data_IF_718402650959
#
_entry.id   IF_718402650959
#
_cell.length_a   1.000
_cell.length_b   1.000
_cell.length_c   1.000
_cell.angle_alpha   90.00
_cell.angle_beta   90.00
_cell.angle_gamma   90.00
#
_symmetry.space_group_name_H-M   'P 1'
#
loop_
_entity.id
_entity.type
_entity.pdbx_description
1 polymer ?
#
# COMPACT_ATOMS: atom_id res chain seq x y z
N UNK A 1 24.10 6.48 -33.66
CA UNK A 1 24.42 5.32 -32.87
C UNK A 1 22.87 4.94 -32.03
N UNK A 2 22.06 4.71 -32.33
CA UNK A 2 20.83 4.72 -31.89
C UNK A 2 20.62 3.23 -31.32
N UNK A 3 20.11 2.93 -30.45
CA UNK A 3 19.19 1.35 -30.43
C UNK A 3 18.15 1.80 -30.01
N UNK A 4 16.98 1.42 -30.51
CA UNK A 4 15.47 1.27 -30.26
C UNK A 4 15.21 -0.19 -29.76
N UNK A 5 14.72 -0.10 -28.52
CA UNK A 5 14.31 -1.36 -28.16
C UNK A 5 12.59 -1.53 -28.71
N UNK A 6 12.49 -2.23 -29.40
CA UNK A 6 10.49 -2.27 -29.70
C UNK A 6 10.11 -3.95 -28.71
N UNK A 7 8.87 -3.63 -28.21
CA UNK A 7 7.88 -4.01 -27.45
C UNK A 7 7.26 -4.96 -28.43
N UNK A 8 7.93 -6.38 -28.41
CA UNK A 8 7.13 -7.32 -29.57
C UNK A 8 6.03 -8.19 -28.09
N UNK A 9 4.75 -8.13 -28.31
CA UNK A 9 3.87 -8.49 -27.65
C UNK A 9 3.48 -10.05 -28.41
N UNK A 10 3.66 -10.97 -28.27
CA UNK A 10 3.06 -12.21 -28.70
C UNK A 10 2.77 -13.11 -28.08
N UNK A 11 1.32 -12.98 -27.54
CA UNK A 11 0.18 -13.88 -27.38
C UNK A 11 0.18 -15.25 -27.79
N UNK A 12 1.19 -16.76 -27.40
CA UNK A 12 0.35 -17.65 -27.76
C UNK A 12 0.57 -18.79 -26.61
N UNK A 13 -0.75 -19.28 -26.99
CA UNK A 13 -1.28 -20.39 -25.60
C UNK A 13 -0.51 -21.48 -25.99
N UNK A 14 -0.09 -22.32 -24.69
CA UNK A 14 0.52 -23.75 -24.93
C UNK A 14 -0.60 -24.56 -24.01
N UNK A 15 -0.98 -25.53 -24.97
CA UNK A 15 -1.36 -26.94 -24.51
C UNK A 15 -0.66 -27.87 -24.11
N UNK A 16 -0.66 -29.24 -23.47
CA UNK A 16 -0.06 -29.54 -22.72
C UNK A 16 1.00 -30.73 -23.00
N UNK A 17 2.46 -30.93 -23.10
CA UNK A 17 3.65 -31.67 -23.21
C UNK A 17 3.48 -32.56 -22.05
N UNK A 18 3.44 -33.83 -22.59
CA UNK A 18 3.55 -35.51 -22.53
C UNK A 18 4.72 -35.24 -21.56
N UNK A 19 4.61 -36.55 -20.41
CA UNK A 19 5.88 -36.61 -19.57
C UNK A 19 7.16 -37.47 -19.86
N UNK A 20 8.26 -37.36 -19.91
CA UNK A 20 9.16 -38.33 -19.88
C UNK A 20 10.18 -38.63 -18.75
N UNK A 21 10.39 -39.29 -18.13
CA UNK A 21 10.55 -39.74 -16.64
C UNK A 21 11.66 -39.72 -16.08
N UNK A 22 12.38 -38.75 -15.40
CA UNK A 22 13.24 -38.70 -15.01
C UNK A 22 13.38 -37.11 -14.14
N UNK A 23 12.78 -36.88 -13.15
CA UNK A 23 13.12 -36.51 -11.81
C UNK A 23 12.69 -36.51 -10.36
N UNK A 24 13.21 -36.53 -9.27
CA UNK A 24 12.35 -36.90 -8.29
C UNK A 24 10.86 -36.46 -7.91
N UNK A 25 9.60 -36.74 -7.65
CA UNK A 25 8.28 -36.40 -7.88
C UNK A 25 8.35 -35.81 -6.52
N UNK A 26 8.14 -33.98 -6.55
CA UNK A 26 8.06 -33.19 -5.10
C UNK A 26 6.87 -34.02 -4.58
N UNK A 27 6.84 -34.50 -2.82
CA UNK A 27 6.03 -35.24 -2.48
C UNK A 27 4.83 -33.96 -2.42
N UNK A 28 3.63 -34.22 -2.29
CA UNK A 28 2.34 -33.29 -2.15
C UNK A 28 2.75 -32.43 -0.54
N UNK A 29 2.85 -31.56 -0.49
CA UNK A 29 3.12 -31.15 0.90
C UNK A 29 1.21 -30.95 1.99
N UNK A 30 1.08 -32.33 1.95
CA UNK A 30 0.14 -32.88 3.04
C UNK A 30 0.81 -32.11 4.57
N UNK A 31 0.16 -30.88 4.93
CA UNK A 31 0.38 -30.11 6.49
C UNK A 31 -0.31 -31.47 7.21
N UNK A 32 1.20 -32.39 7.70
CA UNK A 32 0.81 -33.10 8.73
C UNK A 32 0.71 -32.32 10.18
N UNK A 33 -0.56 -31.39 10.74
CA UNK A 33 -1.36 -31.89 11.85
C UNK A 33 -1.00 -32.81 12.60
N UNK A 34 0.49 -32.78 13.64
CA UNK A 34 0.22 -33.99 14.33
C UNK A 34 -0.79 -33.94 15.10
N UNK A 35 -2.59 -34.47 14.96
CA UNK A 35 -3.15 -34.92 15.91
C UNK A 35 -3.31 -35.68 16.45
N UNK A 36 -1.93 -36.00 17.84
CA UNK A 36 -2.47 -36.49 18.59
C UNK A 36 -3.86 -37.33 18.85
N UNK A 37 -3.65 -38.87 18.32
CA UNK A 37 -5.53 -39.02 18.80
C UNK A 37 -5.60 -39.79 20.51
N UNK A 38 -4.67 -39.27 21.45
CA UNK A 38 -4.73 -39.60 22.55
C UNK A 38 -5.24 -38.32 22.99
N UNK A 39 -6.70 -37.98 23.69
CA UNK A 39 -6.76 -36.71 24.62
C UNK A 39 -5.50 -36.89 25.81
N UNK A 40 -4.84 -36.35 26.03
CA UNK A 40 -3.68 -35.96 26.86
C UNK A 40 -4.48 -35.52 28.55
N UNK A 41 -3.97 -36.48 29.33
CA UNK A 41 -5.12 -36.66 30.81
C UNK A 41 -5.11 -35.42 31.53
N UNK A 42 -4.26 -34.30 31.45
CA UNK A 42 -3.79 -32.86 32.09
C UNK A 42 -5.10 -31.81 31.69
N UNK A 43 -5.59 -31.23 30.46
CA UNK A 43 -6.13 -30.56 30.09
C UNK A 43 -7.58 -30.38 31.22
N UNK A 44 -7.87 -28.74 31.62
CA UNK A 44 -8.98 -29.26 32.66
C UNK A 44 -10.26 -29.03 31.83
N UNK A 45 -10.72 -29.70 31.74
CA UNK A 45 -12.32 -29.92 30.99
C UNK A 45 -13.09 -29.05 32.32
N UNK A 46 -13.73 -27.98 32.22
CA UNK A 46 -14.91 -27.58 32.59
C UNK A 46 -15.91 -28.37 32.19
N UNK A 47 -15.81 -29.14 33.13
CA UNK A 47 -17.68 -30.18 33.39
C UNK A 47 -16.70 -31.00 34.59
N UNK A 48 -18.01 -31.05 35.46
CA UNK A 48 -17.72 -31.75 36.48
C UNK A 48 -18.27 -33.00 35.62
N UNK A 49 -16.98 -33.99 35.75
CA UNK A 49 -17.29 -35.40 35.42
C UNK A 49 -17.64 -36.49 37.05
N UNK A 50 -18.96 -36.79 37.29
CA UNK A 50 -19.88 -37.42 38.46
C UNK A 50 -18.69 -38.49 38.06
N UNK A 51 -17.31 -38.57 39.03
CA UNK A 51 -16.63 -39.85 39.42
C UNK A 51 -17.58 -40.96 40.15
N UNK A 52 -18.06 -41.83 39.18
CA UNK A 52 -19.07 -42.99 40.30
C UNK A 52 -17.50 -43.30 41.03
N UNK A 53 -18.05 -43.60 42.37
CA UNK A 53 -17.29 -43.71 43.64
C UNK A 53 -17.51 -45.26 43.71
N UNK A 54 -17.17 -46.25 43.19
CA UNK A 54 -17.26 -47.93 43.20
C UNK A 54 -16.86 -47.72 44.66
N UNK A 55 -18.04 -47.80 45.27
CA UNK A 55 -17.46 -48.17 47.05
C UNK A 55 -16.77 -49.36 47.31
N UNK A 56 -15.57 -50.02 47.77
CA UNK A 56 -15.13 -50.97 47.40
C UNK A 56 -15.70 -51.90 48.43
N UNK A 57 -16.20 -53.12 48.21
CA UNK A 57 -17.02 -53.92 49.26
C UNK A 57 -16.21 -54.09 50.31
N UNK A 58 -16.38 -53.67 51.82
CA UNK A 58 -15.51 -54.49 52.63
C UNK A 58 -15.64 -55.68 52.67
N UNK A 59 -14.74 -56.68 51.93
CA UNK A 59 -14.55 -57.92 52.35
C UNK A 59 -13.60 -58.09 53.28
N UNK A 60 -14.22 -59.25 54.41
CA UNK A 60 -13.80 -59.80 55.58
C UNK A 60 -12.16 -60.35 55.19
N UNK A 61 -11.25 -59.80 55.75
CA UNK A 61 -10.11 -59.94 55.65
C UNK A 61 -9.88 -61.52 56.54
N UNK A 62 -10.20 -62.50 55.49
CA UNK A 62 -9.89 -63.99 56.01
C UNK A 62 -9.06 -64.94 54.73
N UNK A 63 -8.18 -64.90 54.02
CA UNK A 63 -7.36 -65.89 53.50
C UNK A 63 -7.61 -66.44 51.81
N UNK A 64 -7.71 -65.83 51.40
CA UNK A 64 -7.62 -65.52 49.41
C UNK A 64 -6.58 -64.54 48.98
N UNK A 65 -5.59 -65.61 48.56
CA UNK A 65 -4.87 -64.86 47.45
C UNK A 65 -5.45 -63.96 46.62
N UNK A 66 -5.26 -62.43 46.97
CA UNK A 66 -5.57 -61.54 45.93
C UNK A 66 -4.31 -61.06 44.51
N UNK A 67 -4.60 -61.60 43.49
CA UNK A 67 -3.72 -61.34 42.23
C UNK A 67 -3.66 -59.78 42.36
N UNK A 68 -2.78 -59.11 42.23
CA UNK A 68 -2.62 -57.38 41.93
C UNK A 68 -3.15 -57.51 40.83
N UNK A 69 -4.13 -56.69 40.24
CA UNK A 69 -4.40 -56.02 39.31
C UNK A 69 -3.73 -54.27 38.98
N UNK A 70 -2.93 -54.60 37.88
CA UNK A 70 -2.21 -52.95 37.95
C UNK A 70 -0.89 -52.86 38.35
N UNK A 71 0.52 -53.56 37.94
CA UNK A 71 1.93 -53.17 38.43
C UNK A 71 1.98 -52.43 37.17
N UNK A 72 2.34 -51.34 37.27
CA UNK A 72 3.54 -50.30 36.46
C UNK A 72 4.97 -51.18 35.85
N UNK A 73 5.13 -51.26 34.86
CA UNK A 73 6.34 -52.14 34.07
C UNK A 73 7.21 -51.47 35.05
N UNK A 74 8.26 -52.31 35.74
CA UNK A 74 9.44 -52.36 36.15
C UNK A 74 9.31 -52.32 38.04
N UNK A 75 7.76 -52.36 38.47
CA UNK A 75 7.26 -52.47 40.25
C UNK A 75 6.93 -53.81 40.43
N UNK A 76 7.81 -54.83 39.90
CA UNK A 76 8.07 -56.01 40.28
C UNK A 76 7.54 -56.32 42.26
N UNK A 77 6.07 -55.50 43.05
CA UNK A 77 6.15 -56.43 44.43
C UNK A 77 6.11 -57.54 44.12
N UNK A 78 7.31 -58.59 44.57
CA UNK A 78 6.36 -60.35 45.08
C UNK A 78 5.16 -59.76 46.13
N UNK A 79 4.24 -60.72 45.54
CA UNK A 79 3.42 -60.79 46.84
C UNK A 79 4.18 -61.64 47.91
N UNK A 80 3.46 -61.29 49.04
CA UNK A 80 4.24 -61.81 50.71
C UNK A 80 3.89 -62.90 50.55
N UNK A 81 4.65 -63.49 50.57
CA UNK A 81 4.23 -65.30 50.82
C UNK A 81 4.92 -65.55 51.97
N UNK A 82 3.72 -65.07 52.55
CA UNK A 82 3.95 -66.02 54.01
C UNK A 82 3.62 -67.33 53.97
N UNK A 83 5.28 -67.83 54.62
CA UNK A 83 5.24 -69.75 54.48
C UNK A 83 4.35 -69.89 55.12
N UNK A 84 3.01 -70.87 54.71
CA UNK A 84 2.06 -71.45 55.25
C UNK A 84 2.74 -72.62 55.86
N UNK A 85 2.46 -72.25 57.74
CA UNK A 85 3.54 -72.87 58.76
C UNK A 85 2.22 -74.27 58.92
N UNK A 86 1.23 -74.27 58.56
CA UNK A 86 0.43 -75.19 59.30
C UNK A 86 -0.22 -75.84 58.38
N UNK A 87 -0.54 -75.94 57.13
CA UNK A 87 -1.23 -77.16 55.92
C UNK A 87 -0.13 -77.60 54.84
N UNK A 88 1.25 -77.47 55.04
CA UNK A 88 2.33 -77.61 53.80
C UNK A 88 3.29 -78.66 54.23
N UNK A 89 3.64 -79.46 55.00
CA UNK A 89 4.62 -80.23 55.38
C UNK A 89 4.30 -80.99 56.08
N UNK A 90 4.39 -82.68 55.81
CA UNK A 90 4.51 -83.51 56.44
C UNK A 90 5.89 -83.89 57.26
N UNK A 91 6.55 -83.30 58.05
CA UNK A 91 7.49 -83.30 58.62
C UNK A 91 7.73 -82.46 59.46
N UNK A 92 7.97 -82.37 60.79
CA UNK A 92 8.39 -82.17 62.24
C UNK A 92 8.44 -80.51 62.19
N UNK A 93 7.02 -79.78 63.20
CA UNK A 93 7.23 -78.29 63.30
C UNK A 93 8.74 -77.85 63.29
N UNK A 94 9.45 -78.26 64.09
CA UNK A 94 11.50 -78.09 64.77
C UNK A 94 11.72 -77.56 63.14
N UNK A 95 11.21 -78.04 61.92
CA UNK A 95 12.50 -78.53 60.40
C UNK A 95 11.85 -77.35 60.02
N UNK A 96 10.08 -77.02 59.70
CA UNK A 96 9.51 -75.76 59.44
C UNK A 96 10.02 -74.16 59.96
N UNK A 97 10.29 -74.65 61.48
CA UNK A 97 10.92 -73.20 62.49
C UNK A 97 12.88 -73.04 61.48
N UNK A 98 13.46 -74.24 62.01
CA UNK A 98 14.85 -73.79 61.56
C UNK A 98 14.70 -73.59 60.09
N UNK A 99 13.81 -74.18 59.07
CA UNK A 99 13.58 -73.29 57.98
C UNK A 99 13.31 -72.07 57.64
N UNK A 100 12.25 -71.58 58.72
CA UNK A 100 11.71 -70.43 57.88
C UNK A 100 13.05 -69.09 58.60
N UNK A 101 13.98 -69.92 59.74
CA UNK A 101 14.96 -68.75 60.29
C UNK A 101 15.24 -68.24 58.89
N UNK A 102 15.84 -69.31 57.82
CA UNK A 102 16.78 -68.82 56.94
C UNK A 102 16.33 -68.70 55.54
N UNK A 103 14.79 -68.46 55.86
CA UNK A 103 14.36 -67.32 54.38
C UNK A 103 13.47 -66.67 54.92
N UNK A 104 13.50 -66.40 56.03
CA UNK A 104 13.21 -65.00 56.38
C UNK A 104 14.59 -63.81 57.17
N UNK A 105 14.06 -62.48 56.29
CA UNK A 105 15.11 -61.43 56.47
C UNK A 105 15.70 -61.50 57.98
N UNK A 106 16.64 -61.21 58.27
CA UNK A 106 16.95 -60.59 59.36
C UNK A 106 17.07 -59.11 59.81
N UNK A 107 16.97 -58.53 60.85
CA UNK A 107 16.65 -57.15 61.45
C UNK A 107 17.55 -56.22 60.33
N UNK A 108 18.85 -56.86 60.48
CA UNK A 108 19.87 -55.64 59.41
C UNK A 108 19.19 -55.93 58.34
N UNK A 109 18.71 -56.22 57.60
CA UNK A 109 18.62 -56.72 56.37
C UNK A 109 17.37 -55.92 55.97
N UNK A 110 16.15 -55.87 57.13
CA UNK A 110 15.00 -55.28 56.98
C UNK A 110 15.77 -53.83 57.15
N UNK A 111 16.57 -53.43 58.10
CA UNK A 111 16.78 -51.82 58.07
C UNK A 111 17.78 -51.77 57.15
N UNK A 112 18.32 -51.91 56.40
CA UNK A 112 19.36 -51.96 55.15
C UNK A 112 18.14 -51.53 54.33
N UNK A 113 17.22 -52.41 54.12
CA UNK A 113 15.90 -51.67 52.93
C UNK A 113 14.79 -51.06 53.31
N UNK A 114 14.64 -50.59 54.39
CA UNK A 114 13.75 -49.46 55.22
C UNK A 114 14.47 -48.18 54.89
N UNK A 115 16.11 -47.92 54.92
CA UNK A 115 17.19 -46.88 54.71
C UNK A 115 17.01 -46.96 53.39
N UNK A 116 17.11 -47.82 52.21
CA UNK A 116 17.04 -47.75 50.63
C UNK A 116 15.65 -47.28 50.30
N UNK A 117 14.81 -47.65 50.61
CA UNK A 117 13.35 -47.50 50.93
C UNK A 117 13.07 -45.72 50.58
N UNK A 118 13.73 -45.35 52.08
CA UNK A 118 13.66 -44.34 52.52
C UNK A 118 14.42 -43.28 51.54
N UNK A 119 15.83 -43.74 51.58
CA UNK A 119 16.79 -43.07 50.72
C UNK A 119 16.44 -42.46 48.87
N UNK A 120 15.46 -43.68 48.15
CA UNK A 120 14.74 -43.60 47.38
C UNK A 120 13.60 -42.48 47.13
N UNK A 121 12.96 -42.79 48.40
CA UNK A 121 11.64 -41.73 48.26
C UNK A 121 12.19 -40.81 48.57
N UNK A 122 13.00 -40.14 49.44
CA UNK A 122 13.81 -38.81 49.20
C UNK A 122 14.20 -38.56 47.78
N UNK A 123 15.29 -38.88 47.55
CA UNK A 123 15.85 -39.18 45.78
C UNK A 123 14.25 -38.54 44.93
N UNK A 124 13.47 -39.07 44.97
CA UNK A 124 12.09 -39.12 43.92
C UNK A 124 11.37 -37.98 44.15
N UNK A 125 11.51 -37.42 45.93
CA UNK A 125 10.89 -36.36 46.47
C UNK A 125 11.77 -35.38 45.80
N UNK A 126 13.02 -34.97 45.75
CA UNK A 126 14.32 -34.30 45.42
C UNK A 126 13.93 -34.00 44.09
N UNK A 127 14.22 -35.21 43.36
CA UNK A 127 13.60 -34.82 42.13
C UNK A 127 12.43 -34.33 41.50
N UNK A 128 11.23 -34.37 42.20
CA UNK A 128 9.97 -34.00 41.61
C UNK A 128 10.08 -32.44 42.19
N UNK A 129 10.92 -32.05 43.24
CA UNK A 129 10.78 -30.50 43.61
C UNK A 129 11.86 -30.14 42.96
N UNK A 130 13.15 -30.47 42.05
CA UNK A 130 13.99 -30.01 40.98
C UNK A 130 13.03 -29.58 39.91
N UNK A 131 12.39 -30.61 39.57
CA UNK A 131 11.42 -30.38 37.95
C UNK A 131 10.02 -29.65 38.00
N UNK A 132 9.60 -29.31 38.98
CA UNK A 132 8.82 -28.62 39.40
C UNK A 132 9.26 -26.95 39.62
N UNK A 133 11.00 -27.10 40.49
CA UNK A 133 11.22 -25.63 40.12
C UNK A 133 11.36 -25.39 38.86
N UNK A 134 11.91 -26.13 38.02
CA UNK A 134 11.87 -25.78 36.66
C UNK A 134 11.39 -25.35 35.46
N UNK A 135 10.07 -26.43 36.09
CA UNK A 135 8.82 -25.98 35.42
C UNK A 135 8.70 -24.55 35.62
N UNK A 136 8.45 -24.23 37.03
CA UNK A 136 7.93 -22.77 37.43
C UNK A 136 8.98 -21.37 36.43
N UNK A 137 10.15 -22.27 36.94
CA UNK A 137 11.07 -21.26 35.78
C UNK A 137 10.80 -20.87 34.69
N UNK A 138 10.67 -22.20 33.79
CA UNK A 138 10.28 -22.07 32.60
C UNK A 138 8.85 -20.82 31.78
N UNK A 139 8.01 -21.25 32.70
CA UNK A 139 6.53 -20.69 32.79
C UNK A 139 7.23 -19.19 32.49
N UNK A 140 7.98 -18.82 33.89
CA UNK A 140 8.26 -17.07 34.40
C UNK A 140 8.82 -16.86 33.14
N UNK A 141 9.91 -17.58 32.54
CA UNK A 141 10.64 -17.18 31.16
C UNK A 141 9.94 -17.16 30.03
N UNK A 142 8.99 -17.84 30.14
CA UNK A 142 8.55 -17.78 28.43
C UNK A 142 7.30 -17.00 28.32
N UNK A 143 6.32 -16.13 29.64
CA UNK A 143 5.74 -15.65 30.01
C UNK A 143 6.54 -14.16 30.29
N UNK A 144 7.38 -13.97 30.29
CA UNK A 144 8.31 -12.78 29.97
C UNK A 144 8.59 -12.60 28.37
N UNK A 145 9.26 -13.19 28.05
CA UNK A 145 9.74 -13.41 26.57
C UNK A 145 8.37 -13.22 26.16
N UNK A 146 6.93 -13.65 25.86
CA UNK A 146 5.90 -13.37 25.40
C UNK A 146 5.33 -11.79 25.75
N UNK A 147 5.42 -11.86 27.45
CA UNK A 147 5.38 -10.25 27.36
C UNK A 147 6.29 -8.83 26.57
N UNK A 148 7.33 -9.30 26.36
CA UNK A 148 8.55 -8.86 26.26
C UNK A 148 8.00 -8.26 24.51
N UNK A 149 8.00 -9.35 24.12
CA UNK A 149 7.83 -9.52 22.52
C UNK A 149 6.75 -9.14 21.94
N UNK A 150 5.23 -9.26 22.61
CA UNK A 150 4.51 -8.38 22.43
C UNK A 150 4.61 -7.01 22.96
N UNK A 151 5.59 -6.59 23.91
CA UNK A 151 5.40 -4.67 23.94
C UNK A 151 6.11 -4.23 22.78
N UNK A 152 7.20 -5.24 22.06
CA UNK A 152 8.42 -4.34 21.30
C UNK A 152 7.70 -5.02 20.03
N UNK A 153 6.45 -5.54 19.90
CA UNK A 153 5.10 -5.88 18.55
C UNK A 153 4.66 -4.80 18.29
N UNK A 154 3.95 -4.35 19.61
CA UNK A 154 3.07 -3.13 19.89
C UNK A 154 4.15 -1.76 19.52
N UNK A 155 4.93 -1.76 20.39
CA UNK A 155 5.86 -0.16 19.94
C UNK A 155 6.10 -0.23 18.39
N UNK A 156 6.48 -1.14 17.63
CA UNK A 156 7.01 -1.09 15.96
C UNK A 156 6.05 -0.71 14.89
N UNK A 157 5.16 -1.64 15.50
CA UNK A 157 3.61 -1.48 14.97
C UNK A 157 3.12 0.35 14.91
N UNK A 158 3.09 0.57 16.17
CA UNK A 158 2.66 1.95 16.13
C UNK A 158 3.70 3.17 15.68
N UNK A 159 4.80 3.01 15.85
CA UNK A 159 5.69 3.58 14.87
C UNK A 159 5.40 3.63 13.09
N UNK A 160 5.58 2.25 13.03
CA UNK A 160 5.01 2.18 11.78
C UNK A 160 3.40 2.72 11.41
N UNK A 161 2.67 2.57 11.42
CA UNK A 161 1.44 3.03 11.60
C UNK A 161 1.63 5.48 11.91
N UNK A 162 2.53 5.29 12.73
CA UNK A 162 3.01 6.73 12.86
C UNK A 162 3.25 7.24 11.11
N UNK A 163 4.52 6.43 10.62
CA UNK A 163 5.46 7.07 9.42
C UNK A 163 4.24 7.10 8.52
N UNK A 164 3.44 5.78 8.39
CA UNK A 164 2.40 5.80 7.31
C UNK A 164 1.33 6.90 7.00
N UNK A 165 1.24 7.16 8.21
CA UNK A 165 -0.18 8.35 8.62
C UNK A 165 0.38 9.34 8.53
N UNK A 166 2.40 9.84 8.62
CA UNK A 166 2.90 10.92 8.10
C UNK A 166 2.41 11.24 6.40
N UNK A 167 3.19 9.98 6.17
CA UNK A 167 3.06 9.91 4.48
C UNK A 167 1.80 10.24 4.08
N UNK A 168 0.71 9.37 4.33
CA UNK A 168 -0.68 9.24 3.28
C UNK A 168 -1.22 11.08 3.99
N UNK A 169 -1.19 11.56 5.03
CA UNK A 169 -1.18 12.59 4.75
C UNK A 169 -0.36 14.07 3.67
N UNK A 170 0.63 14.05 3.77
CA UNK A 170 1.98 14.43 2.90
C UNK A 170 1.08 14.79 1.77
N UNK A 171 1.41 13.04 0.78
CA UNK A 171 0.61 13.21 -0.37
C UNK A 171 -0.85 13.33 -0.44
N UNK A 172 -1.87 13.61 0.55
CA UNK A 172 -3.21 13.76 0.50
C UNK A 172 -3.10 15.55 0.19
N UNK A 173 -2.07 16.19 1.11
CA UNK A 173 -1.56 17.39 1.04
C UNK A 173 -1.55 17.99 -0.56
N UNK A 174 -0.67 17.45 -1.04
CA UNK A 174 0.19 17.28 -2.41
C UNK A 174 -0.74 16.93 -3.10
N UNK A 175 -1.79 16.02 -3.33
CA UNK A 175 -2.69 15.78 -3.93
C UNK A 175 -4.02 17.05 -4.23
N UNK A 176 -4.43 18.04 -3.19
CA UNK A 176 -5.19 18.57 -3.46
C UNK A 176 -4.34 19.89 -3.80
N UNK A 177 -3.26 19.79 -3.72
CA UNK A 177 -2.68 21.68 -4.05
C UNK A 177 -2.44 20.88 -5.84
N UNK A 178 -1.98 19.70 -6.23
CA UNK A 178 -2.10 19.43 -7.61
C UNK A 178 -3.43 19.75 -8.56
N UNK A 179 -4.26 19.41 -7.88
CA UNK A 179 -5.91 19.89 -8.14
C UNK A 179 -6.22 20.46 -8.71
N UNK A 180 -5.96 21.67 -7.29
CA UNK A 180 -6.33 23.21 -6.67
C UNK A 180 -5.23 23.36 -8.34
N UNK A 181 -4.29 23.40 -8.73
CA UNK A 181 -3.30 23.59 -9.73
C UNK A 181 -3.85 22.78 -11.35
N UNK A 182 -4.21 22.51 -11.22
CA UNK A 182 -5.46 21.79 -12.68
C UNK A 182 -6.30 22.55 -12.86
N UNK A 183 -6.90 22.55 -12.19
CA UNK A 183 -8.32 23.95 -12.53
C UNK A 183 -8.10 25.14 -12.89
N UNK A 184 -7.01 25.42 -12.32
CA UNK A 184 -6.62 26.73 -12.50
C UNK A 184 -5.54 26.36 -14.20
N UNK A 185 -4.88 25.51 -14.53
CA UNK A 185 -4.27 25.25 -15.87
C UNK A 185 -5.56 25.32 -17.17
N UNK A 186 -6.65 24.55 -16.68
CA UNK A 186 -8.26 24.39 -17.33
C UNK A 186 -8.58 25.75 -17.82
N UNK A 187 -8.53 26.62 -16.58
CA UNK A 187 -9.91 28.04 -16.87
C UNK A 187 -8.46 28.82 -17.91
N UNK A 188 -6.86 28.75 -17.60
CA UNK A 188 -5.91 29.25 -18.56
C UNK A 188 -6.53 28.70 -20.24
N UNK A 189 -6.65 27.60 -20.00
CA UNK A 189 -6.69 27.03 -21.14
C UNK A 189 -7.84 27.41 -22.21
N UNK A 190 -9.51 27.30 -21.43
CA UNK A 190 -10.28 28.06 -21.81
C UNK A 190 -10.19 29.72 -22.02
N UNK A 191 -9.43 30.49 -21.18
CA UNK A 191 -9.04 31.83 -22.05
C UNK A 191 -8.16 31.49 -22.71
N UNK A 192 -7.28 31.06 -23.48
CA UNK A 192 -6.82 30.81 -24.59
C UNK A 192 -7.37 30.30 -25.47
N UNK A 193 -8.22 29.75 -25.13
CA UNK A 193 -9.49 29.06 -26.58
C UNK A 193 -10.34 30.43 -26.92
N UNK A 194 -10.86 31.08 -25.67
CA UNK A 194 -11.62 32.32 -26.44
C UNK A 194 -10.39 33.40 -26.93
N UNK A 195 -9.41 33.79 -26.30
CA UNK A 195 -8.37 34.65 -26.68
C UNK A 195 -8.24 34.95 -28.52
N UNK A 196 -7.97 33.18 -28.99
CA UNK A 196 -7.92 32.73 -30.23
C UNK A 196 -9.66 32.98 -31.29
N UNK A 197 -10.39 32.79 -30.64
CA UNK A 197 -12.10 32.97 -31.13
C UNK A 197 -12.44 34.32 -30.91
N UNK A 198 -12.25 35.37 -30.05
CA UNK A 198 -11.59 36.55 -29.99
C UNK A 198 -11.11 37.35 -31.13
N UNK A 199 -10.44 36.78 -31.72
CA UNK A 199 -9.36 37.17 -32.89
C UNK A 199 -9.95 37.48 -34.61
N UNK A 200 -10.99 36.39 -34.35
CA UNK A 200 -11.71 35.85 -35.36
C UNK A 200 -12.65 36.85 -36.29
N UNK A 201 -13.20 37.48 -35.42
CA UNK A 201 -13.96 39.34 -35.57
C UNK A 201 -13.27 39.99 -36.56
N UNK A 202 -12.60 40.86 -35.35
CA UNK A 202 -11.19 41.77 -35.80
C UNK A 202 -10.54 41.42 -37.17
N UNK A 203 -10.23 39.97 -37.34
CA UNK A 203 -9.62 39.77 -38.57
C UNK A 203 -9.89 39.25 -39.76
N UNK A 204 -11.82 38.85 -39.48
CA UNK A 204 -12.42 39.07 -40.99
C UNK A 204 -12.62 40.55 -41.40
N UNK A 205 -13.12 41.91 -40.13
CA UNK A 205 -13.31 43.08 -40.39
C UNK A 205 -11.85 43.33 -40.92
N UNK A 206 -10.95 43.59 -40.78
CA UNK A 206 -9.71 43.69 -41.46
C UNK A 206 -9.28 43.23 -42.93
N UNK A 207 -10.11 41.76 -43.35
CA UNK A 207 -9.89 41.36 -44.47
C UNK A 207 -10.92 41.83 -45.29
N UNK A 208 -11.88 42.37 -45.19
CA UNK A 208 -13.19 43.15 -45.43
C UNK A 208 -13.01 44.40 -45.73
N UNK A 209 -11.71 44.64 -45.19
CA UNK A 209 -11.55 46.40 -46.01
C UNK A 209 -10.54 46.44 -46.52
N UNK A 210 -9.70 45.33 -46.71
CA UNK A 210 -8.51 44.74 -47.81
C UNK A 210 -9.40 44.59 -49.08
N UNK A 211 -10.05 43.81 -48.88
CA UNK A 211 -11.13 43.20 -49.88
C UNK A 211 -12.30 44.57 -50.97
N UNK A 212 -12.75 45.37 -49.61
CA UNK A 212 -12.99 46.36 -50.68
C UNK A 212 -12.59 47.50 -51.57
N UNK A 213 -11.24 47.67 -50.66
CA UNK A 213 -9.90 48.40 -51.30
C UNK A 213 -9.47 47.93 -52.39
N UNK A 214 -9.28 46.62 -52.49
CA UNK A 214 -8.66 45.99 -54.04
C UNK A 214 -9.88 46.50 -55.28
N UNK A 215 -11.02 46.20 -55.01
CA UNK A 215 -12.11 46.50 -56.25
C UNK A 215 -12.60 47.51 -56.23
N UNK A 216 -11.96 48.76 -55.62
CA UNK A 216 -11.15 50.27 -56.35
C UNK A 216 -10.98 50.50 -58.05
N UNK A 217 -11.34 51.11 -58.85
CA UNK A 217 -10.63 50.98 -60.25
C UNK A 217 -10.05 52.07 -60.66
N UNK A 218 -8.97 51.31 -61.52
CA UNK A 218 -8.14 52.97 -62.31
C UNK A 218 -7.51 53.36 -60.83
N UNK A 219 -7.06 54.82 -61.02
CA UNK A 219 -6.12 55.87 -60.00
C UNK A 219 -6.66 55.90 -58.88
N UNK A 220 -8.09 54.95 -58.19
CA UNK A 220 -8.48 55.08 -57.02
C UNK A 220 -7.76 53.49 -56.20
N UNK A 221 -7.13 52.62 -57.20
CA UNK A 221 -6.56 51.79 -56.26
C UNK A 221 -5.01 51.98 -55.84
N UNK A 222 -5.03 52.30 -54.55
CA UNK A 222 -3.70 53.08 -54.12
C UNK A 222 -3.15 52.21 -53.18
N UNK A 223 -2.10 52.40 -52.82
CA UNK A 223 -1.61 51.77 -52.15
C UNK A 223 -0.91 52.61 -50.98
N UNK A 224 -1.98 52.85 -49.95
CA UNK A 224 -2.03 53.85 -49.24
C UNK A 224 -1.42 53.46 -47.68
N UNK A 225 -1.51 54.41 -47.03
CA UNK A 225 -1.27 54.34 -45.25
C UNK A 225 -2.31 53.28 -44.96
N UNK A 226 -3.30 53.56 -44.80
CA UNK A 226 -4.58 52.54 -44.67
C UNK A 226 -4.52 51.31 -45.12
N UNK A 227 -3.70 51.02 -46.35
CA UNK A 227 -3.87 49.82 -47.27
C UNK A 227 -2.74 48.98 -46.07
N UNK A 228 -1.57 49.83 -45.98
CA UNK A 228 0.29 49.02 -45.18
C UNK A 228 -0.57 48.75 -43.88
N UNK A 229 -1.47 49.62 -42.68
CA UNK A 229 -1.70 49.55 -41.61
C UNK A 229 -2.76 48.10 -41.32
N UNK A 230 -3.65 47.70 -42.44
CA UNK A 230 -4.64 47.14 -42.38
C UNK A 230 -3.84 45.49 -42.76
N UNK A 231 -2.56 45.32 -43.85
CA UNK A 231 -2.13 44.43 -44.00
C UNK A 231 -1.28 43.92 -42.72
N UNK A 232 -0.67 45.13 -42.01
CA UNK A 232 0.08 45.02 -40.64
C UNK A 232 -0.87 44.81 -39.60
N UNK A 233 -1.88 44.80 -39.61
CA UNK A 233 -3.19 44.72 -38.37
C UNK A 233 -3.68 43.16 -38.82
N UNK A 234 -3.59 42.83 -39.94
CA UNK A 234 -4.09 41.32 -40.73
C UNK A 234 -2.91 40.26 -39.74
N UNK A 235 -1.15 40.72 -40.40
CA UNK A 235 -0.05 40.07 -39.78
C UNK A 235 -0.18 39.90 -38.20
N UNK A 236 -0.46 40.78 -37.22
CA UNK A 236 -0.52 41.13 -35.80
C UNK A 236 -1.60 40.27 -35.37
N UNK A 237 -2.06 39.80 -36.00
CA UNK A 237 -3.85 39.35 -35.75
C UNK A 237 -3.31 38.13 -36.07
N UNK A 238 -2.85 36.96 -36.86
CA UNK A 238 -2.36 36.14 -37.34
C UNK A 238 -0.97 35.95 -36.50
N UNK A 239 -0.37 36.49 -36.24
CA UNK A 239 0.38 36.29 -35.17
C UNK A 239 0.29 36.24 -33.83
N UNK A 240 -0.37 36.40 -33.21
CA UNK A 240 -1.32 36.63 -31.78
C UNK A 240 -1.92 35.47 -31.48
N UNK A 241 -2.34 34.93 -32.60
CA UNK A 241 -3.31 33.73 -32.93
C UNK A 241 -2.26 32.33 -32.48
N UNK A 242 -1.63 32.18 -33.36
CA UNK A 242 -0.31 31.51 -33.52
C UNK A 242 0.46 31.39 -32.07
N UNK A 243 0.66 32.63 -31.91
CA UNK A 243 1.25 32.37 -30.23
C UNK A 243 0.48 32.03 -29.33
N UNK A 244 -0.76 32.26 -29.36
CA UNK A 244 -2.11 32.02 -28.22
C UNK A 244 -2.05 29.93 -28.34
N UNK A 245 -2.13 29.61 -29.85
CA UNK A 245 -2.33 28.00 -30.14
C UNK A 245 -1.07 27.52 -29.84
N UNK A 246 0.39 27.82 -29.68
CA UNK A 246 1.40 27.20 -29.22
C UNK A 246 1.33 27.59 -27.81
N UNK A 247 1.35 28.68 -27.09
CA UNK A 247 0.68 28.69 -25.67
C UNK A 247 -0.57 27.10 -25.02
N UNK A 248 -1.54 26.91 -26.20
CA UNK A 248 -2.72 26.70 -25.60
C UNK A 248 -2.13 25.09 -26.06
N UNK A 249 -1.25 24.24 -26.69
CA UNK A 249 -0.33 23.08 -27.05
C UNK A 249 0.44 23.05 -25.34
N UNK A 250 0.91 23.48 -24.95
CA UNK A 250 2.07 23.36 -24.33
C UNK A 250 1.09 23.37 -22.81
N UNK A 251 -0.01 23.75 -22.54
CA UNK A 251 -0.61 24.19 -21.56
C UNK A 251 -1.73 22.78 -21.55
N UNK A 252 -2.02 21.88 -22.74
CA UNK A 252 -2.73 20.86 -22.59
C UNK A 252 -1.70 19.79 -22.49
N UNK A 253 -0.55 19.71 -22.98
CA UNK A 253 0.53 18.83 -22.60
C UNK A 253 0.69 18.51 -20.91
N UNK A 254 0.79 19.67 -20.35
CA UNK A 254 1.41 19.91 -19.04
C UNK A 254 0.26 19.65 -18.30
N UNK A 255 -1.64 20.04 -18.49
CA UNK A 255 -2.38 19.43 -18.17
C UNK A 255 -2.19 17.88 -18.17
N UNK A 256 -2.25 17.15 -19.18
CA UNK A 256 -1.76 15.41 -19.30
C UNK A 256 -1.19 15.10 -18.12
N UNK A 257 0.01 15.62 -17.90
CA UNK A 257 1.57 15.21 -17.57
C UNK A 257 0.96 15.56 -15.75
N UNK A 258 0.24 16.67 -15.18
CA UNK A 258 -0.42 16.67 -14.11
C UNK A 258 -1.59 15.72 -14.01
N UNK A 259 -2.39 15.33 -14.65
CA UNK A 259 -3.42 13.84 -14.72
C UNK A 259 -2.81 13.11 -14.23
N UNK A 260 -1.60 12.74 -15.27
CA UNK A 260 -0.90 11.63 -15.07
C UNK A 260 0.01 11.23 -13.70
N UNK A 261 0.85 12.42 -12.99
CA UNK A 261 1.20 12.84 -11.57
C UNK A 261 -0.29 12.51 -10.40
N UNK A 262 -0.96 13.05 -10.85
CA UNK A 262 -2.24 13.06 -9.98
C UNK A 262 -2.81 11.58 -9.42
N UNK A 263 -2.80 10.60 -11.03
CA UNK A 263 -3.09 9.65 -10.69
C UNK A 263 -2.14 8.27 -9.90
N UNK A 264 -0.72 8.59 -9.96
CA UNK A 264 0.44 7.96 -9.11
C UNK A 264 -0.46 8.29 -7.74
N UNK A 265 -0.06 10.11 -6.68
CA UNK A 265 -0.33 10.21 -5.83
C UNK A 265 -2.07 9.40 -5.33
N UNK A 266 -2.58 9.35 -6.11
CA UNK A 266 -4.19 8.86 -5.97
C UNK A 266 -3.67 6.93 -5.45
N UNK A 267 -3.05 6.21 -6.16
CA UNK A 267 -2.49 5.22 -6.18
C UNK A 267 -1.79 4.80 -4.75
N UNK A 268 -1.05 5.90 -4.42
CA UNK A 268 0.09 5.62 -3.43
C UNK A 268 -0.75 6.26 -2.59
N UNK A 269 -1.96 7.22 -2.22
CA UNK A 269 -2.69 7.26 -1.03
C UNK A 269 -3.64 6.17 -0.96
N UNK A 270 -4.19 5.60 -1.63
CA UNK A 270 -4.91 4.10 -1.54
C UNK A 270 -4.32 3.09 -1.00
N UNK A 271 -3.07 2.87 -1.20
CA UNK A 271 -2.05 1.73 -0.89
C UNK A 271 -1.58 1.79 0.49
N UNK A 272 -1.28 3.43 1.06
CA UNK A 272 -1.17 3.87 2.39
C UNK A 272 -2.57 3.59 3.25
N UNK A 273 -3.65 4.11 2.80
CA UNK A 273 -5.08 3.32 3.47
C UNK A 273 -5.02 2.22 3.70
N UNK A 274 -4.78 1.40 2.79
CA UNK A 274 -4.78 -0.33 3.32
C UNK A 274 -4.20 -0.72 4.06
N UNK A 275 -2.61 -0.09 3.63
CA UNK A 275 -1.69 -0.59 4.66
C UNK A 275 -2.24 -0.21 6.49
N UNK A 276 -2.62 1.02 6.34
CA UNK A 276 -2.78 1.59 7.66
C UNK A 276 -4.17 0.55 8.22
N UNK A 277 -4.99 0.39 7.49
CA UNK A 277 -5.93 -0.31 7.66
C UNK A 277 -5.48 -2.03 8.27
N UNK A 278 -4.57 -2.51 7.57
CA UNK A 278 -4.20 -3.73 8.16
C UNK A 278 -2.89 -3.72 9.79
N UNK A 279 -2.07 -2.18 9.34
CA UNK A 279 -1.62 -2.19 10.63
C UNK A 279 -2.55 -1.55 12.07
N UNK A 280 -2.89 -1.07 11.83
CA UNK A 280 -4.36 -1.04 12.86
C UNK A 280 -5.05 -1.95 13.18
N UNK A 281 -5.51 -3.01 12.53
CA UNK A 281 -6.52 -4.26 13.36
C UNK A 281 -4.92 -5.29 13.66
N UNK A 282 -3.97 -5.17 13.30
CA UNK A 282 -2.51 -5.62 13.84
C UNK A 282 -2.48 -5.09 14.89
N UNK A 283 -2.22 -3.97 15.47
CA UNK A 283 -1.90 -3.29 16.66
C UNK A 283 -3.30 -3.44 17.90
N UNK A 284 -4.38 -3.99 17.62
CA UNK A 284 -5.46 -4.51 18.14
C UNK A 284 -4.79 -6.04 19.06
N UNK A 285 -4.05 -6.58 18.18
CA UNK A 285 -3.82 -7.67 18.33
C UNK A 285 -3.00 -8.11 19.79
N UNK A 286 -3.33 -8.79 20.85
CA UNK A 286 -2.46 -9.38 21.87
C UNK A 286 -2.43 -10.69 22.07
N UNK A 287 -1.92 -11.11 23.52
CA UNK A 287 -1.45 -12.06 23.82
C UNK A 287 -2.84 -13.50 24.15
N UNK A 288 -3.42 -12.71 24.52
CA UNK A 288 -4.81 -13.22 24.95
C UNK A 288 -6.02 -13.33 23.14
N UNK A 289 -5.71 -13.04 22.26
CA UNK A 289 -6.33 -13.05 21.16
C UNK A 289 -7.34 -14.50 20.89
N UNK A 290 -8.06 -14.55 19.80
CA UNK A 290 -8.48 -15.93 19.48
C UNK A 290 -7.53 -16.21 18.01
N UNK A 291 -7.45 -17.61 18.02
CA UNK A 291 -6.99 -17.72 16.68
C UNK A 291 -4.98 -17.99 16.50
N UNK A 292 -4.31 -17.95 17.78
CA UNK A 292 -3.18 -18.07 18.48
C UNK A 292 -2.58 -18.91 17.92
N UNK A 293 -1.88 -19.70 17.04
CA UNK A 293 -1.30 -20.98 16.94
C UNK A 293 0.02 -20.93 16.07
N UNK A 294 0.68 -22.22 16.27
CA UNK A 294 2.23 -22.02 15.27
C UNK A 294 1.66 -21.96 13.89
N UNK A 295 2.39 -21.34 13.24
CA UNK A 295 1.80 -20.90 11.95
C UNK A 295 3.69 -20.90 10.95
N UNK A 296 3.42 -22.47 10.47
CA UNK A 296 5.27 -22.90 9.73
C UNK A 296 5.55 -22.33 8.73
N UNK A 297 6.83 -21.46 8.53
CA UNK A 297 6.87 -20.51 7.15
C UNK A 297 6.80 -19.25 7.12
N UNK A 298 6.30 -18.24 8.23
CA UNK A 298 6.21 -17.12 8.62
C UNK A 298 7.45 -16.49 8.84
N UNK A 299 8.65 -17.84 9.33
CA UNK A 299 10.17 -17.14 8.98
C UNK A 299 10.88 -17.11 8.57
N UNK A 300 10.25 -17.48 6.62
CA UNK A 300 10.71 -17.40 5.31
C UNK A 300 10.71 -15.35 5.17
N UNK A 301 12.01 -15.06 4.89
CA UNK A 301 12.02 -13.69 5.12
C UNK A 301 11.90 -13.85 3.37
N UNK A 302 10.67 -13.17 2.56
CA UNK A 302 10.35 -12.71 1.18
C UNK A 302 11.69 -11.84 0.60
N UNK A 303 12.84 -11.61 0.03
CA UNK A 303 13.48 -10.87 -0.21
C UNK A 303 12.59 -9.46 -1.35
N UNK A 304 11.87 -10.12 -1.89
CA UNK A 304 10.72 -9.39 -2.81
C UNK A 304 10.14 -8.42 -2.13
N UNK A 305 10.28 -8.00 -0.72
CA UNK A 305 9.05 -7.22 0.24
C UNK A 305 9.59 -5.46 0.40
N UNK A 306 8.92 -4.93 0.08
CA UNK A 306 9.42 -3.45 0.23
C UNK A 306 10.01 -2.86 1.78
N UNK A 307 10.76 -2.38 1.83
CA UNK A 307 11.37 -2.28 3.03
C UNK A 307 11.04 -0.85 3.28
N UNK A 308 10.17 -0.57 4.91
CA UNK A 308 10.04 0.61 5.21
C UNK A 308 10.91 2.27 4.45
N UNK A 309 12.30 1.90 4.37
CA UNK A 309 12.90 2.39 3.34
C UNK A 309 12.70 3.47 2.22
N UNK A 310 12.28 2.02 1.62
CA UNK A 310 12.31 2.34 0.31
C UNK A 310 10.88 2.45 -0.18
N UNK A 311 9.44 2.48 0.79
CA UNK A 311 8.20 2.50 1.38
C UNK A 311 8.67 4.18 0.90
N UNK A 312 8.83 4.95 2.21
CA UNK A 312 9.33 6.79 2.25
C UNK A 312 9.76 6.87 1.13
N UNK A 313 11.18 6.23 0.64
CA UNK A 313 11.65 7.43 -1.08
C UNK A 313 10.46 6.79 -1.66
N UNK A 314 10.20 5.92 -2.00
CA UNK A 314 9.04 6.03 -2.97
C UNK A 314 7.56 7.21 -3.02
N UNK A 315 7.38 7.46 -2.08
CA UNK A 315 6.35 8.35 -1.65
C UNK A 315 7.05 9.68 -1.63
N UNK A 316 8.07 9.94 -1.06
CA UNK A 316 8.72 11.05 -1.43
C UNK A 316 9.77 11.42 -2.57
N UNK A 317 9.61 10.20 -3.59
CA UNK A 317 9.87 10.50 -5.02
C UNK A 317 8.59 11.04 -5.61
N UNK A 318 7.53 10.36 -5.54
CA UNK A 318 6.17 10.92 -6.04
C UNK A 318 5.59 12.42 -5.69
N UNK A 319 6.25 12.79 -4.49
CA UNK A 319 6.14 13.74 -3.37
C UNK A 319 6.77 15.10 -4.71
N UNK A 320 7.70 14.51 -4.74
CA UNK A 320 9.01 15.17 -5.70
C UNK A 320 8.95 15.37 -6.91
N UNK A 321 8.02 14.75 -7.54
CA UNK A 321 7.57 14.78 -9.12
C UNK A 321 6.55 15.32 -8.99
N UNK A 322 5.03 15.19 -8.34
CA UNK A 322 4.12 16.31 -8.28
C UNK A 322 4.72 17.84 -7.88
N UNK A 323 5.32 18.08 -7.03
CA UNK A 323 5.50 19.72 -6.66
C UNK A 323 6.78 19.88 -8.08
N UNK A 324 7.58 19.08 -8.54
CA UNK A 324 8.14 19.51 -9.96
C UNK A 324 6.82 19.80 -11.17
N UNK A 325 5.85 19.49 -11.55
CA UNK A 325 5.08 19.25 -12.41
C UNK A 325 4.06 21.16 -11.89
N UNK A 326 3.75 20.80 -10.99
CA UNK A 326 3.21 22.06 -9.66
C UNK A 326 3.90 23.27 -10.10
N UNK A 327 5.50 23.33 -10.10
CA UNK A 327 5.88 24.23 -10.56
C UNK A 327 6.26 24.33 -11.74
N UNK A 328 5.94 23.52 -12.72
CA UNK A 328 6.23 24.00 -13.88
C UNK A 328 4.52 24.25 -14.61
N UNK A 329 3.64 24.51 -13.99
CA UNK A 329 2.38 24.46 -14.42
C UNK A 329 1.76 25.75 -13.75
N UNK A 330 2.71 26.43 -12.57
CA UNK A 330 2.28 27.93 -11.94
C UNK A 330 3.21 28.57 -13.25
N UNK A 331 4.56 28.29 -13.62
CA UNK A 331 5.42 28.66 -14.26
C UNK A 331 4.40 29.28 -15.78
N UNK A 332 3.81 28.38 -16.17
CA UNK A 332 2.87 28.29 -17.74
C UNK A 332 1.62 28.93 -17.23
N UNK A 333 1.06 29.45 -16.27
CA UNK A 333 0.10 29.97 -16.11
C UNK A 333 0.27 31.30 -15.96
N UNK A 334 1.51 31.73 -15.52
CA UNK A 334 1.76 33.22 -15.46
C UNK A 334 2.53 33.99 -17.22
N UNK A 335 2.92 32.77 -17.75
CA UNK A 335 3.94 32.77 -19.38
C UNK A 335 1.99 33.26 -20.13
N UNK A 336 1.44 32.71 -19.91
CA UNK A 336 0.28 32.31 -20.66
C UNK A 336 -0.77 33.73 -19.89
N UNK A 337 -0.96 33.92 -18.94
CA UNK A 337 -1.68 35.56 -18.67
C UNK A 337 -0.58 36.33 -19.02
N UNK A 338 0.75 36.57 -19.02
CA UNK A 338 1.65 37.71 -19.67
C UNK A 338 1.17 37.77 -20.70
N UNK A 339 1.59 36.53 -21.78
CA UNK A 339 0.96 36.51 -23.51
C UNK A 339 -0.03 36.99 -23.36
N UNK A 340 -1.39 36.40 -23.00
CA UNK A 340 -2.32 37.39 -23.64
C UNK A 340 -2.83 39.05 -23.32
N UNK A 341 -2.01 39.22 -21.80
CA UNK A 341 -1.55 40.81 -21.97
C UNK A 341 -1.19 41.81 -23.06
N UNK A 342 0.23 40.82 -23.46
CA UNK A 342 1.58 41.65 -24.08
C UNK A 342 0.16 41.62 -25.67
N UNK A 343 -0.66 40.40 -26.12
CA UNK A 343 -0.84 39.91 -27.13
C UNK A 343 -1.89 40.97 -27.56
N UNK A 344 -2.89 41.62 -26.14
CA UNK A 344 -3.95 42.25 -26.18
C UNK A 344 -3.51 43.82 -26.11
N UNK A 345 -2.40 43.82 -25.81
CA UNK A 345 -2.23 45.77 -26.09
C UNK A 345 -1.42 45.63 -27.48
N UNK A 346 -0.62 44.67 -27.58
CA UNK A 346 -0.05 45.02 -29.42
C UNK A 346 -1.44 45.08 -30.22
N UNK A 347 -2.58 44.15 -30.28
CA UNK A 347 -3.95 44.58 -31.35
C UNK A 347 -4.35 45.82 -30.82
N UNK A 348 -4.49 45.51 -29.78
CA UNK A 348 -5.48 47.45 -29.51
C UNK A 348 -4.25 48.60 -30.06
N UNK A 349 -3.04 48.83 -29.79
CA UNK A 349 -2.08 49.28 -30.61
C UNK A 349 -2.17 49.69 -32.00
N UNK A 350 -2.32 48.18 -32.53
CA UNK A 350 -2.32 48.47 -34.07
C UNK A 350 -3.43 48.67 -34.63
N UNK A 351 -4.53 48.25 -34.29
CA UNK A 351 -6.13 48.64 -33.97
C UNK A 351 -6.15 49.89 -34.31
N UNK A 352 -5.53 51.07 -33.52
CA UNK A 352 -5.70 52.26 -33.12
C UNK A 352 -4.84 53.20 -34.30
N UNK A 353 -3.69 51.99 -34.68
CA UNK A 353 -3.08 52.76 -36.39
C UNK A 353 -3.65 52.84 -36.88
N UNK A 354 -4.51 51.45 -37.26
CA UNK A 354 -5.48 51.83 -38.46
C UNK A 354 -6.76 52.31 -38.35
N UNK A 355 -7.15 52.80 -37.23
CA UNK A 355 -8.32 54.12 -37.63
C UNK A 355 -7.39 55.02 -37.50
N UNK A 356 -6.31 55.33 -37.14
CA UNK A 356 -5.76 56.76 -37.01
C UNK A 356 -5.79 57.22 -38.28
N UNK A 357 -4.66 55.96 -39.76
CA UNK A 357 -4.69 56.25 -41.23
C UNK A 357 -5.71 56.20 -41.26
N UNK A 358 -7.12 55.64 -41.40
CA UNK A 358 -8.82 55.98 -42.29
C UNK A 358 -9.31 57.00 -41.71
N UNK A 359 -8.72 57.99 -40.66
CA UNK A 359 -9.11 58.71 -40.30
C UNK A 359 -8.73 59.91 -41.14
N UNK A 360 -7.48 60.14 -41.36
CA UNK A 360 -6.58 60.96 -41.76
C UNK A 360 -6.88 60.68 -43.46
N UNK A 361 -7.23 59.57 -44.30
CA UNK A 361 -7.44 59.55 -45.29
C UNK A 361 -8.92 59.55 -45.96
N UNK A 362 -9.56 59.59 -45.06
CA UNK A 362 -11.13 59.97 -44.82
C UNK A 362 -10.92 61.82 -45.12
N UNK A 363 -10.44 62.46 -43.92
CA UNK A 363 -10.38 64.21 -44.05
C UNK A 363 -9.76 64.34 -45.70
N UNK A 364 -8.37 63.75 -45.81
CA UNK A 364 -8.03 64.40 -47.57
C UNK A 364 -9.07 64.04 -48.30
N UNK A 365 -9.73 62.99 -48.31
CA UNK A 365 -10.53 62.52 -49.31
C UNK A 365 -11.94 63.66 -49.54
N UNK A 366 -11.98 63.83 -48.44
CA UNK A 366 -13.40 64.96 -48.01
C UNK A 366 -12.86 66.04 -48.54
N UNK A 367 -11.35 66.57 -47.88
CA UNK A 367 -11.10 68.09 -48.44
C UNK A 367 -11.11 68.21 -50.22
N UNK A 368 -10.42 66.83 -50.86
CA UNK A 368 -10.34 66.42 -52.21
C UNK A 368 -11.38 67.14 -52.79
N UNK A 369 -12.81 66.31 -52.68
CA UNK A 369 -13.89 65.94 -52.81
C UNK A 369 -14.74 67.83 -53.06
N UNK A 370 -14.57 68.74 -51.53
CA UNK A 370 -14.80 69.73 -51.68
C UNK A 370 -14.11 70.55 -52.62
N UNK A 371 -12.84 70.78 -52.69
CA UNK A 371 -11.85 71.24 -53.44
C UNK A 371 -12.37 71.26 -54.85
N UNK A 372 -12.68 69.96 -55.08
CA UNK A 372 -13.03 69.73 -57.19
C UNK A 372 -14.93 69.96 -57.12
N UNK A 373 -15.87 69.99 -55.82
CA UNK A 373 -17.21 70.70 -55.94
C UNK A 373 -17.07 72.58 -56.46
N UNK A 374 -16.19 72.63 -55.35
CA UNK A 374 -16.09 74.65 -55.48
C UNK A 374 -15.39 74.99 -56.67
N UNK A 375 -14.63 73.88 -57.60
CA UNK A 375 -14.06 74.20 -58.62
C UNK A 375 -15.03 73.65 -60.06
N UNK A 376 -15.51 73.13 -59.98
CA UNK A 376 -16.92 72.73 -60.37
C UNK A 376 -18.04 73.87 -60.51
N UNK A 377 -18.31 74.25 -58.97
CA UNK A 377 -19.57 75.36 -59.23
C UNK A 377 -18.28 76.92 -59.97
N UNK A 378 -17.23 77.34 -59.99
CA UNK A 378 -16.55 78.47 -60.69
C UNK A 378 -16.74 78.59 -62.19
N UNK A 379 -16.55 76.85 -62.84
CA UNK A 379 -16.26 76.62 -63.62
C UNK A 379 -18.03 76.80 -64.99
N UNK A 380 -19.14 76.43 -64.07
CA UNK A 380 -20.13 76.39 -64.26
C UNK A 380 -20.85 77.98 -64.40
N UNK A 381 -20.29 78.66 -63.28
CA UNK A 381 -20.51 80.62 -63.71
C UNK A 381 -19.94 81.23 -64.95
N UNK A 382 -18.34 80.42 -64.90
CA UNK A 382 -17.86 81.07 -66.23
C UNK A 382 -18.27 80.65 -67.38
N UNK A 383 -19.26 79.15 -67.81
CA UNK A 383 -19.83 79.06 -68.60
C UNK A 383 -20.84 79.59 -68.83
N UNK A 384 -21.78 80.53 -67.88
CA UNK A 384 -22.96 80.16 -68.45
C UNK A 384 -22.97 82.19 -68.33
N UNK A 385 -21.37 82.84 -68.87
CA UNK A 385 -21.49 83.60 -69.38
C UNK A 385 -20.93 83.87 -70.61
#
# INVERSE_FOLDING_TARGET
MAKEVSMCTQLQQWSPVKETPGAPSIPPQVGYCFHSPKKHPWRPIMGYEEIEVTPMPSQPITNTMVDPCYTPAGMATEPLRFPNLVTGFDRSPEHAARAALYTRYTQNEWNQNSIKNYNESDAKRNFSERVRNDIMRMLRETDEIGTQGQRDSGRRIGERITDTTFWRNEVSIEMERLVATCEKLNDTRRQLERAIAGIEGPLHIVQECLYHREKRQGLEQVHDAVEQSLLKEVATLRECQDKFRNMLEKVRQQSKNCRATQHELETDLRNKEYALGIDNMCHQLNNFSKGLQFYAGIERYDPTVCDAARWAAASAATLQRSQSERAKAVQMLSDAENLINVSATEIWDQWSNTNSAFTRRIAETIEIKNKLQLHLHKVNLTSNL
#
